data_IF_536796371382
#
_entry.id   IF_536796371382
#
_cell.length_a   1.000
_cell.length_b   1.000
_cell.length_c   1.000
_cell.angle_alpha   90.00
_cell.angle_beta   90.00
_cell.angle_gamma   90.00
#
_symmetry.space_group_name_H-M   'P 1'
#
loop_
_entity.id
_entity.type
_entity.pdbx_description
1 polymer ?
#
# COMPACT_ATOMS: atom_id res chain seq x y z
N UNK A 1 20.33 3.57 17.06
CA UNK A 1 21.03 2.59 17.31
C UNK A 1 22.10 2.95 18.01
N UNK A 2 22.47 2.35 19.35
CA UNK A 2 23.80 2.30 20.36
C UNK A 2 24.97 1.37 19.59
N UNK A 3 25.89 2.12 19.66
CA UNK A 3 27.30 1.26 19.02
C UNK A 3 27.29 1.53 17.34
N UNK A 4 28.50 1.15 16.86
CA UNK A 4 29.19 1.02 15.67
C UNK A 4 30.03 2.42 15.65
N UNK A 5 30.86 2.32 14.57
CA UNK A 5 31.71 3.58 13.92
C UNK A 5 30.68 4.82 13.46
N UNK A 6 31.75 5.68 13.53
CA UNK A 6 30.64 6.83 12.69
C UNK A 6 30.00 7.15 11.25
N UNK A 7 31.25 6.12 10.46
CA UNK A 7 30.73 6.01 9.72
C UNK A 7 29.57 5.01 9.16
N UNK A 8 29.30 3.86 10.12
CA UNK A 8 28.08 3.01 10.08
C UNK A 8 27.04 3.75 9.99
N UNK A 9 27.44 4.48 11.31
CA UNK A 9 25.82 5.24 12.10
C UNK A 9 25.36 5.99 10.62
N UNK A 10 26.19 7.16 9.93
CA UNK A 10 25.93 7.87 8.95
C UNK A 10 25.66 6.64 8.01
N UNK A 11 26.04 5.36 7.27
CA UNK A 11 25.60 4.97 6.35
C UNK A 11 24.15 3.91 6.82
N UNK A 12 23.91 3.81 7.91
CA UNK A 12 22.25 3.15 8.49
C UNK A 12 21.24 4.51 8.37
N UNK A 13 21.53 5.61 9.28
CA UNK A 13 20.24 6.64 9.12
C UNK A 13 19.94 7.21 7.64
N UNK A 14 21.50 7.30 6.84
CA UNK A 14 20.48 7.22 5.20
C UNK A 14 20.09 7.02 4.40
N UNK A 15 20.46 5.62 4.98
CA UNK A 15 19.28 4.50 4.32
C UNK A 15 17.89 4.16 5.25
N UNK A 16 18.33 4.37 6.60
CA UNK A 16 16.68 4.79 6.90
C UNK A 16 15.87 5.98 6.56
N UNK A 17 16.50 7.07 6.26
CA UNK A 17 15.77 8.17 6.04
C UNK A 17 15.39 7.70 4.40
N UNK A 18 16.06 7.65 3.52
CA UNK A 18 15.81 6.64 2.56
C UNK A 18 14.56 6.21 2.34
N UNK A 19 14.45 5.03 3.12
CA UNK A 19 13.41 3.59 3.47
C UNK A 19 11.93 4.96 3.65
N UNK A 20 12.49 5.94 4.07
CA UNK A 20 10.38 7.03 4.45
C UNK A 20 10.43 8.05 4.14
N UNK A 21 10.83 8.19 2.66
CA UNK A 21 10.79 8.91 1.99
C UNK A 21 9.40 8.86 0.81
N UNK A 22 9.20 7.26 0.45
CA UNK A 22 8.19 6.80 -0.38
C UNK A 22 7.38 5.78 0.40
N UNK A 23 5.96 5.10 0.02
CA UNK A 23 5.31 6.36 -0.46
C UNK A 23 4.62 7.29 -0.03
N UNK A 24 4.03 8.35 -0.42
CA UNK A 24 4.40 9.22 -0.09
C UNK A 24 2.74 10.06 -0.07
N UNK A 25 2.19 11.07 1.33
CA UNK A 25 1.14 10.96 1.38
C UNK A 25 0.67 12.21 0.25
N UNK A 26 -0.47 11.90 -0.24
CA UNK A 26 -1.25 12.01 -1.40
C UNK A 26 -2.70 12.88 -1.10
N UNK A 27 -3.06 12.82 0.16
CA UNK A 27 -4.22 14.19 0.32
C UNK A 27 -3.67 15.49 0.88
N UNK A 28 -4.57 16.28 0.39
CA UNK A 28 -4.40 17.67 1.13
C UNK A 28 -4.63 17.91 2.79
N UNK A 29 -4.13 18.83 3.23
CA UNK A 29 -4.72 18.98 4.52
C UNK A 29 -5.93 18.95 5.14
N UNK A 30 -7.08 19.14 4.59
CA UNK A 30 -8.44 18.74 4.57
C UNK A 30 -9.41 17.27 4.29
N UNK A 31 -8.18 16.82 4.22
CA UNK A 31 -8.23 15.02 3.50
C UNK A 31 -8.90 15.29 2.58
N UNK A 32 -8.85 15.73 1.25
CA UNK A 32 -9.57 15.43 0.03
C UNK A 32 -8.20 15.08 -0.58
N UNK A 33 -8.47 14.01 -1.93
CA UNK A 33 -7.18 13.68 -2.86
C UNK A 33 -7.95 13.61 -4.27
N UNK A 34 -7.05 13.53 -5.32
CA UNK A 34 -7.62 12.89 -6.42
C UNK A 34 -7.66 11.36 -6.66
N UNK A 35 -8.46 11.17 -7.17
CA UNK A 35 -8.57 9.26 -6.88
C UNK A 35 -7.91 8.84 -7.96
N UNK A 36 -8.27 7.70 -8.38
CA UNK A 36 -7.65 7.17 -9.68
C UNK A 36 -8.63 7.31 -11.00
N UNK A 37 -10.23 7.46 -10.80
CA UNK A 37 -11.21 7.62 -11.17
C UNK A 37 -11.14 9.24 -11.56
N UNK A 38 -10.50 9.41 -11.13
CA UNK A 38 -9.85 11.47 -11.54
C UNK A 38 -11.19 12.08 -10.83
N UNK A 39 -11.52 11.71 -9.79
CA UNK A 39 -12.66 12.33 -9.05
C UNK A 39 -11.89 12.69 -7.59
N UNK A 40 -12.73 13.75 -6.82
CA UNK A 40 -11.91 14.31 -5.46
C UNK A 40 -12.69 13.13 -4.69
N UNK A 41 -11.78 12.28 -3.73
CA UNK A 41 -12.45 11.47 -2.65
C UNK A 41 -11.77 12.20 -1.20
N UNK A 42 -12.44 11.72 0.10
CA UNK A 42 -11.85 11.70 1.20
C UNK A 42 -10.70 10.59 2.05
N UNK A 43 -10.26 11.22 2.63
CA UNK A 43 -9.07 9.62 3.47
C UNK A 43 -10.38 8.91 4.05
N UNK A 44 -10.68 7.74 4.25
CA UNK A 44 -11.37 7.06 4.47
C UNK A 44 -11.54 6.93 6.21
N UNK A 45 -12.54 7.07 6.67
CA UNK A 45 -12.72 7.26 8.10
C UNK A 45 -12.05 6.11 8.74
N UNK A 46 -11.49 6.49 10.08
CA UNK A 46 -10.46 5.72 10.55
C UNK A 46 -8.69 5.56 10.08
N UNK A 47 -8.29 6.25 9.04
CA UNK A 47 -6.88 6.39 8.47
C UNK A 47 -6.85 7.89 8.60
N UNK A 48 -5.57 8.35 8.91
CA UNK A 48 -4.73 9.58 8.59
C UNK A 48 -4.46 10.25 7.01
N UNK A 49 -4.06 8.86 6.15
CA UNK A 49 -3.61 9.67 5.14
C UNK A 49 -3.99 9.00 4.09
N UNK A 50 -4.01 9.18 2.53
CA UNK A 50 -4.00 8.17 1.52
C UNK A 50 -2.15 8.48 1.32
N UNK A 51 -2.07 7.24 0.52
CA UNK A 51 -0.83 6.68 0.04
C UNK A 51 -0.53 6.91 -1.38
N UNK A 52 0.57 7.66 -2.17
CA UNK A 52 0.53 7.28 -3.73
C UNK A 52 2.34 7.18 -3.57
N UNK A 53 2.37 6.97 -4.80
CA UNK A 53 3.62 6.91 -5.33
C UNK A 53 4.28 5.25 -5.05
N UNK A 54 4.22 4.39 -5.61
CA UNK A 54 4.10 2.84 -5.28
C UNK A 54 5.47 2.74 -6.50
N UNK A 55 6.34 2.32 -5.85
CA UNK A 55 7.28 1.27 -6.44
C UNK A 55 6.94 0.16 -6.12
N UNK A 56 5.86 -0.98 -6.00
CA UNK A 56 5.26 -1.94 -5.77
C UNK A 56 6.36 -3.31 -5.80
N UNK A 57 7.18 -3.48 -7.16
CA UNK A 57 7.51 -4.82 -7.30
C UNK A 57 9.09 -4.62 -6.35
N UNK A 58 9.11 -3.15 -6.16
CA UNK A 58 10.78 -2.73 -5.38
C UNK A 58 10.41 -3.44 -4.05
N UNK A 59 9.42 -2.79 -2.71
CA UNK A 59 9.09 -2.37 -2.10
C UNK A 59 8.67 -3.55 -0.86
N UNK A 60 7.86 -4.22 -1.45
CA UNK A 60 7.30 -5.99 -0.90
C UNK A 60 8.19 -6.41 -0.51
N UNK A 61 9.63 -6.58 -0.90
CA UNK A 61 10.86 -7.28 -0.54
C UNK A 61 11.23 -7.27 1.15
N UNK A 62 11.18 -5.48 1.07
CA UNK A 62 12.03 -5.19 2.87
C UNK A 62 11.56 -3.74 3.08
N UNK A 63 10.91 -3.04 2.34
CA UNK A 63 10.37 -1.82 2.89
C UNK A 63 9.22 -1.77 3.19
N UNK A 64 8.38 -2.92 2.87
CA UNK A 64 6.79 -3.18 3.66
C UNK A 64 7.47 -3.85 4.76
N UNK A 65 7.42 -4.82 4.92
CA UNK A 65 7.98 -5.27 6.08
C UNK A 65 8.67 -4.32 7.25
N UNK A 66 9.87 -3.64 6.84
CA UNK A 66 10.59 -2.57 7.72
C UNK A 66 9.02 -1.73 8.33
N UNK A 67 8.49 -1.02 7.41
CA UNK A 67 7.42 -0.05 7.67
C UNK A 67 6.17 -0.71 8.92
N UNK A 68 5.88 -2.63 8.68
CA UNK A 68 4.67 -2.94 9.60
C UNK A 68 5.59 -2.72 11.11
N UNK A 69 6.73 -2.92 11.12
CA UNK A 69 7.57 -2.71 12.64
C UNK A 69 7.81 -1.53 13.31
N UNK A 70 8.16 -0.43 12.25
CA UNK A 70 8.45 0.50 12.55
C UNK A 70 7.82 1.88 12.36
N UNK A 71 6.48 1.76 11.91
CA UNK A 71 5.51 2.67 11.15
C UNK A 71 4.15 2.11 11.12
N UNK A 72 3.81 1.13 12.30
CA UNK A 72 2.49 0.23 11.64
C UNK A 72 1.42 0.56 11.51
N UNK A 73 1.54 2.05 11.88
CA UNK A 73 0.07 2.85 11.32
C UNK A 73 -0.36 3.44 9.99
N UNK A 74 1.19 3.86 9.31
CA UNK A 74 1.29 3.81 8.05
C UNK A 74 0.89 2.87 7.51
N UNK A 75 1.77 1.74 7.90
CA UNK A 75 1.97 0.57 7.08
C UNK A 75 -0.14 0.38 6.82
N UNK A 76 -0.83 0.45 7.56
CA UNK A 76 -2.23 0.08 7.65
C UNK A 76 -2.67 1.21 6.86
N UNK A 77 -2.58 2.51 6.86
CA UNK A 77 -2.97 3.57 5.84
C UNK A 77 -2.42 3.28 4.41
N UNK A 78 -1.63 3.27 4.09
CA UNK A 78 -0.84 2.60 3.22
C UNK A 78 -1.76 0.97 2.55
N UNK A 79 -2.10 0.38 3.09
CA UNK A 79 -2.88 -0.81 2.66
C UNK A 79 -4.40 -0.51 2.07
N UNK A 80 -4.61 0.24 3.36
CA UNK A 80 -6.58 0.75 2.93
C UNK A 80 -6.00 2.12 1.99
N UNK A 81 -4.88 2.35 1.35
CA UNK A 81 -4.49 2.96 0.14
C UNK A 81 -4.69 2.11 -1.27
N UNK A 82 -4.33 1.14 -0.99
CA UNK A 82 -4.10 0.37 -1.95
C UNK A 82 -5.93 -0.54 -2.14
N UNK A 83 -6.67 -0.68 -0.89
CA UNK A 83 -7.94 -0.90 -1.47
C UNK A 83 -8.50 -0.02 -1.91
N UNK A 84 -8.84 1.35 -1.84
CA UNK A 84 -9.21 2.39 -2.22
C UNK A 84 -8.76 2.91 -3.94
N UNK A 85 -7.36 2.59 -4.47
CA UNK A 85 -6.54 2.37 -5.79
C UNK A 85 -8.15 1.41 -6.27
N UNK A 86 -7.91 0.06 -5.81
CA UNK A 86 -8.62 -1.42 -6.32
C UNK A 86 -10.46 -0.92 -6.13
N UNK A 87 -10.93 0.08 -5.47
CA UNK A 87 -12.27 0.72 -5.25
C UNK A 87 -12.29 1.42 -6.58
N UNK A 88 -11.47 2.71 -6.66
CA UNK A 88 -12.22 3.57 -7.65
C UNK A 88 -11.94 2.77 -9.52
N UNK A 89 -10.28 2.23 -9.43
CA UNK A 89 -9.68 1.75 -10.87
C UNK A 89 -10.27 0.52 -11.25
N UNK A 90 -10.94 -0.53 -10.08
CA UNK A 90 -11.16 -1.78 -10.28
C UNK A 90 -10.53 -2.71 -10.22
N UNK A 91 -9.17 -2.65 -10.10
CA UNK A 91 -7.82 -2.88 -9.49
C UNK A 91 -6.71 -2.62 -9.29
N UNK A 92 -5.62 -3.61 -8.43
CA UNK A 92 -4.64 -3.06 -7.74
C UNK A 92 -3.53 -3.26 -8.78
N UNK A 93 -2.97 -2.19 -8.97
CA UNK A 93 -2.01 -1.69 -9.83
C UNK A 93 -0.12 -2.37 -9.32
N UNK A 94 0.36 -2.01 -9.92
CA UNK A 94 2.00 -2.88 -9.35
C UNK A 94 2.91 -1.75 -9.46
N UNK A 95 2.75 -0.51 -9.76
CA UNK A 95 3.78 0.28 -9.99
C UNK A 95 2.93 1.74 -10.70
N UNK A 96 2.14 2.54 -9.43
CA UNK A 96 1.44 3.94 -10.11
C UNK A 96 2.18 5.07 -9.42
N UNK A 97 1.70 5.93 -9.92
CA UNK A 97 2.50 7.34 -9.39
C UNK A 97 1.23 8.38 -9.55
N UNK A 98 1.26 8.85 -8.42
CA UNK A 98 0.06 9.55 -7.76
C UNK A 98 -0.62 9.05 -7.92
N UNK A 99 -2.40 9.23 -8.79
CA UNK A 99 -3.59 8.65 -9.51
C UNK A 99 -3.58 7.50 -10.58
N UNK A 100 -2.38 7.89 -11.20
CA UNK A 100 -1.90 6.99 -12.57
C UNK A 100 -1.64 5.69 -12.65
N UNK A 101 -1.84 4.81 -13.05
CA UNK A 101 -1.45 3.33 -13.24
C UNK A 101 -0.49 3.37 -14.45
N UNK A 102 0.65 3.06 -14.18
CA UNK A 102 2.08 3.12 -15.35
C UNK A 102 1.94 1.37 -15.28
N UNK A 103 1.96 0.76 -14.44
CA UNK A 103 2.10 -0.82 -14.81
C UNK A 103 3.08 -1.43 -15.31
N UNK A 104 4.52 -0.90 -14.76
CA UNK A 104 6.01 -1.39 -14.95
C UNK A 104 6.04 -2.68 -13.97
N UNK A 105 7.16 -3.25 -15.05
CA UNK A 105 7.57 -4.78 -13.91
C UNK A 105 6.60 -5.56 -14.17
N UNK A 106 6.43 -6.50 -13.22
CA UNK A 106 6.00 -8.06 -13.66
C UNK A 106 5.16 -8.50 -12.31
N UNK A 107 3.67 -8.94 -12.06
CA UNK A 107 3.26 -9.92 -10.72
C UNK A 107 2.57 -8.90 -10.46
N UNK A 108 2.06 -9.40 -9.25
CA UNK A 108 1.00 -8.78 -8.24
C UNK A 108 1.27 -7.60 -6.86
N UNK A 109 2.70 -7.49 -6.95
CA UNK A 109 3.29 -6.99 -5.52
C UNK A 109 2.74 -6.25 -4.81
N UNK A 110 2.17 -5.06 -4.99
CA UNK A 110 0.83 -4.14 -4.27
C UNK A 110 0.30 -5.63 -3.38
N UNK A 111 -0.45 -6.63 -3.88
CA UNK A 111 -0.89 -7.81 -3.27
C UNK A 111 -0.61 -8.23 -2.21
N UNK A 112 1.07 -8.35 -2.58
CA UNK A 112 2.39 -9.25 -1.39
C UNK A 112 2.08 -7.90 -0.16
N UNK A 113 2.21 -6.75 -0.99
CA UNK A 113 2.10 -6.09 0.37
C UNK A 113 1.38 -6.05 1.42
N UNK A 114 -0.27 -6.00 0.86
CA UNK A 114 -1.17 -5.73 1.76
C UNK A 114 -1.23 -6.97 2.25
N UNK A 115 -0.57 -8.14 1.97
CA UNK A 115 -0.58 -9.79 2.65
C UNK A 115 0.08 -9.69 3.68
N UNK A 116 1.86 -9.15 3.03
CA UNK A 116 2.79 -8.53 4.49
C UNK A 116 2.38 -8.08 5.77
N UNK A 117 1.65 -6.98 5.41
CA UNK A 117 0.84 -6.14 6.40
C UNK A 117 -0.49 -6.68 7.22
N UNK A 118 -1.30 -7.42 6.69
CA UNK A 118 -2.16 -8.11 7.17
C UNK A 118 -1.30 -9.58 8.25
N UNK A 119 -0.80 -10.13 7.79
CA UNK A 119 0.33 -10.93 8.21
C UNK A 119 1.04 -10.58 9.55
N UNK A 120 1.60 -9.65 9.51
CA UNK A 120 2.19 -8.71 10.90
C UNK A 120 1.16 -8.25 11.80
N UNK A 121 -0.07 -8.73 11.71
CA UNK A 121 -0.98 -8.47 12.54
C UNK A 121 -1.73 -6.93 12.39
N UNK A 122 -1.34 -6.23 11.12
CA UNK A 122 -2.17 -5.48 11.04
C UNK A 122 -3.52 -4.87 10.80
N UNK A 123 -4.37 -5.14 11.03
CA UNK A 123 -5.89 -5.28 10.36
C UNK A 123 -6.83 -3.86 10.21
N UNK A 124 -6.38 -3.08 10.85
CA UNK A 124 -7.04 -1.49 10.45
C UNK A 124 -7.27 -1.41 8.98
N UNK A 125 -7.39 -2.15 8.48
CA UNK A 125 -8.30 -1.99 6.44
C UNK A 125 -9.12 -2.51 5.97
N UNK A 126 -10.03 -2.41 5.06
CA UNK A 126 -10.82 -2.88 4.29
C UNK A 126 -10.40 -4.27 3.83
N UNK A 127 -9.83 -5.51 4.66
CA UNK A 127 -9.55 -6.65 4.18
C UNK A 127 -10.27 -7.45 3.02
N UNK A 128 -11.66 -7.13 3.64
CA UNK A 128 -12.90 -8.05 2.41
C UNK A 128 -12.87 -7.40 1.26
N UNK A 129 -12.59 -6.21 0.84
CA UNK A 129 -12.45 -5.24 -0.53
C UNK A 129 -10.96 -5.58 -0.63
N UNK A 130 -10.13 -5.52 -0.60
CA UNK A 130 -8.52 -6.28 -0.67
C UNK A 130 -8.45 -7.77 -1.04
N UNK A 131 -9.07 -8.57 -0.41
CA UNK A 131 -9.13 -9.97 -0.92
C UNK A 131 -10.19 -10.31 -1.90
N UNK A 132 -11.38 -9.25 -2.51
CA UNK A 132 -12.19 -9.45 -3.59
C UNK A 132 -11.21 -8.90 -4.90
N UNK A 133 -10.40 -8.03 -4.57
CA UNK A 133 -9.75 -7.45 -5.67
C UNK A 133 -8.69 -7.97 -6.06
N UNK A 134 -7.94 -8.80 -5.48
CA UNK A 134 -6.64 -9.93 -5.42
C UNK A 134 -7.48 -10.96 -6.20
N UNK A 135 -8.39 -11.55 -5.65
CA UNK A 135 -8.90 -12.90 -6.27
C UNK A 135 -9.09 -12.43 -8.08
N UNK A 136 -10.02 -11.15 -8.04
CA UNK A 136 -10.61 -10.76 -9.31
C UNK A 136 -9.77 -10.66 -10.13
N UNK A 137 -8.34 -10.23 -9.99
CA UNK A 137 -6.86 -9.72 -10.79
C UNK A 137 -6.34 -10.98 -11.09
N UNK A 138 -5.90 -11.90 -10.06
CA UNK A 138 -5.81 -13.18 -10.32
C UNK A 138 -6.19 -14.57 -11.35
N UNK A 139 -7.27 -14.43 -10.76
CA UNK A 139 -8.65 -15.28 -11.50
C UNK A 139 -10.23 -14.44 -11.61
N UNK A 140 -9.76 -13.73 -12.69
CA UNK A 140 -11.01 -12.99 -13.09
C UNK A 140 -12.83 -13.94 -13.34
N UNK A 141 -12.36 -15.47 -13.46
CA UNK A 141 -13.65 -15.99 -13.43
C UNK A 141 -14.34 -16.77 -11.93
N UNK A 142 -13.34 -16.08 -10.73
CA UNK A 142 -13.26 -17.30 -9.26
C UNK A 142 -14.29 -16.53 -8.84
N UNK A 143 -15.02 -14.94 -9.15
CA UNK A 143 -16.25 -15.15 -8.28
C UNK A 143 -17.34 -15.22 -9.13
N UNK A 144 -17.45 -15.22 -10.65
CA UNK A 144 -18.43 -16.01 -10.88
C UNK A 144 -19.00 -17.16 -10.34
N UNK A 145 -18.36 -17.93 -9.45
CA UNK A 145 -18.41 -19.32 -8.99
C UNK A 145 -18.85 -18.89 -7.47
N UNK A 146 -18.23 -17.99 -6.40
CA UNK A 146 -17.86 -17.86 -5.45
C UNK A 146 -18.32 -16.78 -4.49
N UNK A 147 -19.29 -16.62 -5.15
CA UNK A 147 -19.96 -15.15 -4.58
C UNK A 147 -19.96 -14.92 -2.56
N UNK A 148 -19.55 -16.16 -2.10
CA UNK A 148 -20.16 -16.11 -0.42
C UNK A 148 -18.56 -16.21 0.47
N UNK A 149 -17.97 -15.61 -0.22
CA UNK A 149 -16.63 -15.93 1.07
C UNK A 149 -15.92 -14.77 1.32
N UNK A 150 -17.52 -14.01 2.10
CA UNK A 150 -17.31 -12.83 2.60
C UNK A 150 -17.38 -12.90 4.60
N UNK A 151 -17.59 -14.21 4.94
CA UNK A 151 -17.69 -14.82 6.10
C UNK A 151 -16.02 -15.20 7.44
#
# INVERSE_FOLDING_TARGET
>A
VIGGSLAHRKTFYTALVSHLLLPSVFDDVDGRYIGYDDKIHHVPAGHKHIYANWSGWDIYRSEIPLLTIIKPQRAQDMAQSVVEMAKQQGFIDRWAEANHPLGVQNGFPLTSCVVEIWQAGLHHFDIKAAYKAMATQCFPDYLKGHADLSA
#
